data_IF_312304218698
#
_entry.id   IF_312304218698
#
_cell.length_a   1.000
_cell.length_b   1.000
_cell.length_c   1.000
_cell.angle_alpha   90.00
_cell.angle_beta   90.00
_cell.angle_gamma   90.00
#
_symmetry.space_group_name_H-M   'P 1'
#
loop_
_entity.id
_entity.type
_entity.pdbx_description
1 polymer ?
#
# COMPACT_ATOMS: atom_id res chain seq x y z
N UNK A 1 34.19 42.38 30.99
CA UNK A 1 33.81 43.05 32.23
C UNK A 1 32.30 43.34 31.90
N UNK A 2 31.01 43.00 32.30
CA UNK A 2 30.24 43.69 32.49
C UNK A 2 29.93 44.46 33.57
N UNK A 3 29.25 45.70 33.39
CA UNK A 3 27.65 45.92 33.88
C UNK A 3 26.97 46.83 32.97
N UNK A 4 25.43 46.47 33.01
CA UNK A 4 24.41 46.30 33.64
C UNK A 4 23.42 48.01 33.72
N UNK A 5 22.18 47.44 33.34
CA UNK A 5 21.05 48.48 33.35
C UNK A 5 20.50 49.26 32.46
N UNK A 6 18.85 48.84 32.02
CA UNK A 6 18.25 49.43 31.42
C UNK A 6 16.90 48.81 31.37
N UNK A 7 16.01 48.98 32.57
CA UNK A 7 14.58 48.58 32.38
C UNK A 7 13.85 48.54 30.85
N UNK A 8 13.18 47.49 30.90
CA UNK A 8 11.82 47.59 29.90
C UNK A 8 10.34 46.68 30.52
N UNK A 9 9.73 47.26 31.36
CA UNK A 9 8.06 47.25 30.97
C UNK A 9 7.95 45.47 30.64
N UNK A 10 7.27 44.91 31.78
CA UNK A 10 6.19 44.01 31.45
C UNK A 10 5.13 44.30 30.44
N UNK A 11 5.02 43.64 29.39
CA UNK A 11 3.64 43.23 28.82
C UNK A 11 3.38 41.94 28.59
N UNK A 12 1.93 41.45 29.65
CA UNK A 12 1.96 40.04 28.99
C UNK A 12 1.11 40.06 28.09
N UNK A 13 1.23 39.16 27.03
CA UNK A 13 -0.35 38.78 26.43
C UNK A 13 0.26 37.83 25.57
N UNK A 14 -0.77 36.20 25.51
CA UNK A 14 -0.54 35.39 24.62
C UNK A 14 0.67 34.30 24.27
N UNK A 15 0.61 33.14 25.07
CA UNK A 15 1.03 32.11 24.65
C UNK A 15 0.11 31.40 23.12
N UNK A 16 0.67 31.81 22.45
CA UNK A 16 -0.03 31.17 21.15
C UNK A 16 0.45 29.79 20.89
N UNK A 17 -0.18 29.00 21.62
CA UNK A 17 0.08 27.34 21.53
C UNK A 17 -0.12 27.10 20.30
N UNK A 18 1.11 26.99 19.19
CA UNK A 18 0.62 26.55 17.95
C UNK A 18 0.75 25.22 18.28
N UNK A 19 -1.03 24.66 18.24
CA UNK A 19 -1.27 23.75 18.18
C UNK A 19 -0.55 22.75 17.22
N UNK A 20 0.55 21.88 17.58
CA UNK A 20 0.99 21.29 16.21
C UNK A 20 -0.06 19.83 16.04
N UNK A 21 -0.81 19.66 14.57
CA UNK A 21 -1.38 19.20 14.17
C UNK A 21 -0.79 17.84 13.65
N UNK A 22 -1.16 17.13 14.41
CA UNK A 22 -0.44 15.50 14.76
C UNK A 22 -1.52 14.95 14.36
N UNK A 23 -1.29 15.47 12.97
CA UNK A 23 -1.63 14.19 11.76
C UNK A 23 -1.35 12.54 12.46
N UNK A 24 -2.08 12.10 12.96
CA UNK A 24 -2.21 10.97 13.28
C UNK A 24 -1.92 10.10 12.30
N UNK A 25 -0.83 10.35 11.78
CA UNK A 25 -0.80 8.64 10.77
C UNK A 25 -1.21 7.52 11.28
N UNK A 26 -1.76 7.09 10.98
CA UNK A 26 -2.08 5.87 11.06
C UNK A 26 -1.37 5.01 10.19
N UNK A 27 0.01 4.92 10.28
CA UNK A 27 0.95 4.12 9.30
C UNK A 27 0.02 2.56 9.48
N UNK A 28 -0.70 2.40 8.58
CA UNK A 28 -1.03 0.88 8.03
C UNK A 28 0.23 0.23 7.88
N UNK A 29 0.40 -0.74 9.10
CA UNK A 29 1.30 -1.78 8.38
C UNK A 29 1.24 -2.93 7.63
N UNK A 30 1.87 -2.24 6.23
CA UNK A 30 2.21 -2.93 4.99
C UNK A 30 2.82 -3.88 5.16
N UNK A 31 3.15 -5.39 4.41
CA UNK A 31 3.67 -6.10 4.04
C UNK A 31 4.72 -5.24 3.78
N UNK A 32 6.07 -6.17 4.02
CA UNK A 32 7.45 -5.83 3.89
C UNK A 32 7.41 -6.32 2.45
N UNK A 33 8.15 -6.04 1.72
CA UNK A 33 9.01 -6.54 0.31
C UNK A 33 8.88 -8.09 0.91
N UNK A 34 10.07 -8.54 2.11
CA UNK A 34 10.33 -10.10 2.30
C UNK A 34 8.97 -10.70 2.44
N UNK A 35 7.80 -10.12 3.11
CA UNK A 35 6.47 -10.91 3.29
C UNK A 35 5.86 -11.18 2.25
N UNK A 36 5.58 -10.01 1.01
CA UNK A 36 5.33 -10.18 -0.36
C UNK A 36 5.87 -11.38 -1.02
N UNK A 37 7.33 -11.31 -1.20
CA UNK A 37 7.77 -12.48 -1.45
C UNK A 37 8.19 -13.79 -1.04
N UNK A 38 7.36 -13.91 0.29
CA UNK A 38 6.62 -15.17 0.69
C UNK A 38 5.41 -15.24 0.90
N UNK A 39 4.72 -14.77 0.05
CA UNK A 39 3.08 -15.12 0.24
C UNK A 39 2.59 -14.95 -1.28
N UNK A 40 3.10 -14.24 -1.97
CA UNK A 40 2.69 -14.10 -3.87
C UNK A 40 2.88 -15.27 -4.71
N UNK A 41 4.26 -15.39 -4.40
CA UNK A 41 5.60 -16.30 -5.62
C UNK A 41 4.47 -17.47 -5.61
N UNK A 42 3.90 -18.28 -6.39
CA UNK A 42 3.43 -19.82 -6.48
C UNK A 42 2.01 -19.69 -6.07
N UNK A 43 1.51 -18.47 -5.37
CA UNK A 43 0.08 -18.29 -5.09
C UNK A 43 -1.34 -18.36 -5.97
N UNK A 44 -2.61 -18.78 -6.26
CA UNK A 44 -3.57 -17.85 -6.23
C UNK A 44 -3.60 -17.26 -5.71
N UNK A 45 -4.31 -16.18 -6.10
CA UNK A 45 -4.99 -15.17 -5.42
C UNK A 45 -6.64 -14.59 -6.88
N UNK A 46 -7.43 -14.93 -5.99
CA UNK A 46 -9.17 -13.99 -6.18
C UNK A 46 -9.19 -12.89 -5.50
N UNK A 47 -10.01 -12.09 -6.32
CA UNK A 47 -10.73 -10.87 -5.77
C UNK A 47 -11.91 -10.80 -6.68
N UNK A 48 -12.73 -9.35 -6.17
CA UNK A 48 -13.80 -8.77 -7.26
C UNK A 48 -13.00 -7.55 -7.56
N UNK A 49 -13.24 -7.00 -8.73
CA UNK A 49 -12.85 -6.06 -9.68
C UNK A 49 -13.34 -4.39 -8.71
N UNK A 50 -12.66 -3.83 -8.53
CA UNK A 50 -12.42 -2.43 -7.79
C UNK A 50 -13.58 -1.16 -8.60
N UNK A 51 -13.07 -1.68 -9.66
CA UNK A 51 -13.97 -0.72 -11.10
C UNK A 51 -15.43 -0.97 -11.05
N UNK A 52 -16.07 -2.29 -11.10
CA UNK A 52 -17.44 -2.28 -11.08
C UNK A 52 -18.01 -2.87 -9.73
N UNK A 53 -17.24 -3.60 -8.96
CA UNK A 53 -17.75 -4.26 -7.64
C UNK A 53 -18.43 -5.24 -8.09
N UNK A 54 -18.16 -5.90 -8.96
CA UNK A 54 -18.87 -7.29 -9.45
C UNK A 54 -18.11 -8.26 -10.33
N UNK A 55 -17.36 -8.06 -11.20
CA UNK A 55 -16.70 -9.01 -11.97
C UNK A 55 -15.89 -9.82 -10.67
N UNK A 56 -15.78 -10.84 -10.85
CA UNK A 56 -14.39 -11.78 -10.10
C UNK A 56 -13.11 -11.80 -11.03
N UNK A 57 -12.14 -12.02 -10.24
CA UNK A 57 -10.97 -11.91 -11.28
C UNK A 57 -10.04 -13.20 -10.24
N UNK A 58 -9.55 -14.15 -11.12
CA UNK A 58 -8.48 -15.11 -10.70
C UNK A 58 -7.15 -14.58 -10.91
N UNK A 59 -6.54 -15.09 -10.16
CA UNK A 59 -4.53 -15.00 -10.78
C UNK A 59 -3.87 -15.99 -10.09
N UNK A 60 -2.84 -16.63 -11.21
CA UNK A 60 -2.03 -17.63 -10.66
C UNK A 60 -0.45 -16.93 -10.95
N UNK A 61 0.16 -16.85 -9.70
CA UNK A 61 1.47 -15.92 -9.99
C UNK A 61 2.46 -17.36 -9.92
N UNK A 62 3.05 -17.23 -11.03
CA UNK A 62 4.25 -17.92 -11.24
C UNK A 62 5.27 -17.61 -10.00
N UNK A 63 6.22 -19.04 -9.54
CA UNK A 63 7.48 -18.96 -8.75
C UNK A 63 7.91 -17.80 -9.38
N UNK A 64 9.04 -17.13 -8.12
CA UNK A 64 10.11 -16.19 -8.39
C UNK A 64 10.46 -15.28 -7.54
N UNK A 65 11.60 -14.92 -7.95
CA UNK A 65 12.30 -14.07 -6.66
C UNK A 65 12.19 -12.79 -6.37
N UNK A 66 11.87 -12.18 -7.62
CA UNK A 66 11.62 -10.16 -7.45
C UNK A 66 10.81 -9.77 -8.68
N UNK A 67 10.33 -11.11 -9.50
CA UNK A 67 9.74 -10.61 -10.72
C UNK A 67 9.24 -12.42 -11.33
N UNK A 68 7.75 -12.28 -11.95
CA UNK A 68 7.36 -13.28 -12.38
C UNK A 68 6.37 -13.14 -13.82
N UNK A 69 5.32 -14.30 -14.38
CA UNK A 69 4.41 -14.00 -14.56
C UNK A 69 3.12 -14.53 -13.85
N UNK A 70 1.81 -13.93 -14.65
CA UNK A 70 0.96 -14.14 -13.66
C UNK A 70 -0.14 -14.87 -15.13
N UNK A 71 -0.89 -15.50 -14.93
CA UNK A 71 -1.92 -16.03 -15.50
C UNK A 71 -3.10 -16.11 -14.69
N UNK A 72 -3.97 -15.60 -15.46
CA UNK A 72 -5.41 -15.44 -14.95
C UNK A 72 -6.65 -14.99 -15.67
N UNK A 73 -8.13 -15.10 -15.14
CA UNK A 73 -9.29 -14.74 -15.41
C UNK A 73 -9.98 -13.44 -14.89
N UNK A 74 -10.40 -12.55 -16.00
CA UNK A 74 -11.05 -11.54 -15.45
C UNK A 74 -12.61 -11.60 -15.99
N UNK A 75 -13.60 -12.25 -14.82
CA UNK A 75 -14.74 -12.81 -15.51
C UNK A 75 -14.60 -14.17 -16.39
N UNK A 76 -14.76 -14.13 -17.69
CA UNK A 76 -14.86 -15.24 -18.23
C UNK A 76 -12.94 -15.05 -19.21
N UNK A 77 -12.41 -13.79 -19.07
CA UNK A 77 -11.24 -13.81 -20.20
C UNK A 77 -10.50 -14.22 -19.80
N UNK A 78 -9.24 -15.29 -20.54
CA UNK A 78 -8.11 -15.52 -20.20
C UNK A 78 -7.15 -13.86 -20.22
N UNK A 79 -6.04 -13.74 -19.50
CA UNK A 79 -5.13 -12.89 -19.44
C UNK A 79 -3.96 -13.24 -18.98
N UNK A 80 -2.92 -12.84 -19.94
CA UNK A 80 -1.47 -13.00 -19.05
C UNK A 80 -0.70 -11.36 -18.80
N UNK A 81 0.04 -11.71 -17.57
CA UNK A 81 0.65 -10.25 -17.10
C UNK A 81 2.39 -10.62 -16.82
N UNK A 82 3.10 -10.04 -16.24
CA UNK A 82 4.21 -9.68 -15.76
C UNK A 82 4.14 -8.87 -14.18
N UNK A 83 4.44 -9.64 -13.44
CA UNK A 83 4.60 -8.87 -11.84
C UNK A 83 6.29 -9.04 -11.57
N UNK A 84 6.66 -7.63 -10.92
CA UNK A 84 7.83 -7.24 -9.93
C UNK A 84 7.23 -6.62 -8.79
N UNK A 85 8.41 -6.46 -7.98
CA UNK A 85 8.66 -5.67 -7.14
C UNK A 85 9.44 -4.41 -7.43
N UNK A 86 8.60 -3.44 -6.90
CA UNK A 86 9.47 -2.37 -7.13
C UNK A 86 9.63 -1.30 -5.99
N UNK A 87 10.92 -0.61 -5.58
CA UNK A 87 10.39 -0.10 -3.98
C UNK A 87 9.80 -0.35 -2.83
N UNK A 88 10.01 -1.90 -3.06
CA UNK A 88 8.97 -2.22 -1.48
C UNK A 88 7.31 -2.55 -1.42
N UNK A 89 7.32 -1.90 -2.75
CA UNK A 89 5.37 -2.40 -4.11
C UNK A 89 5.36 -3.46 -4.61
N UNK A 90 4.17 -3.98 -4.59
CA UNK A 90 4.23 -5.16 -5.53
C UNK A 90 3.81 -4.18 -7.16
N UNK A 91 4.01 -4.78 -8.15
CA UNK A 91 3.70 -3.90 -9.48
C UNK A 91 3.54 -5.40 -10.35
N UNK A 92 2.19 -4.94 -10.85
CA UNK A 92 1.72 -5.99 -12.05
C UNK A 92 1.67 -4.84 -13.98
N UNK A 93 2.06 -5.62 -14.82
CA UNK A 93 1.91 -5.45 -16.12
C UNK A 93 0.86 -5.91 -16.95
N UNK A 94 -0.04 -5.26 -17.07
CA UNK A 94 -1.17 -6.20 -18.03
C UNK A 94 -0.42 -5.94 -19.60
N UNK A 95 0.09 -4.94 -19.97
CA UNK A 95 0.67 -4.59 -21.50
C UNK A 95 0.34 -2.94 -21.53
N UNK A 96 -0.11 -1.94 -20.48
CA UNK A 96 0.22 -0.66 -20.25
C UNK A 96 1.14 -0.13 -19.31
N UNK A 97 2.21 -1.02 -18.70
CA UNK A 97 3.14 -0.38 -17.81
C UNK A 97 2.93 -0.70 -16.16
N UNK A 98 3.50 -0.90 -15.58
CA UNK A 98 3.58 -1.59 -14.47
C UNK A 98 2.41 -0.44 -12.84
N UNK A 99 1.72 -1.06 -12.60
CA UNK A 99 0.41 -0.56 -11.42
C UNK A 99 0.98 -0.84 -10.56
N UNK A 100 1.03 -0.76 -9.52
CA UNK A 100 2.03 -0.53 -8.12
C UNK A 100 1.20 -0.58 -7.15
N UNK A 101 1.22 -1.45 -6.14
CA UNK A 101 0.06 -1.94 -4.90
C UNK A 101 1.08 -1.77 -3.61
N UNK A 102 0.77 -1.24 -2.47
CA UNK A 102 0.55 -2.08 -0.75
C UNK A 102 -0.13 -2.85 -0.51
N UNK A 103 1.02 -3.97 0.36
CA UNK A 103 -0.45 -5.13 0.85
C UNK A 103 -0.67 -4.38 1.98
N UNK A 104 -1.56 -5.01 3.09
CA UNK A 104 -2.02 -4.36 4.37
C UNK A 104 -2.65 -5.66 4.25
N UNK A 105 -1.86 -7.17 5.24
CA UNK A 105 -2.57 -8.76 5.67
C UNK A 105 -3.63 -8.06 6.91
N UNK A 106 -4.82 -8.51 6.34
CA UNK A 106 -5.91 -8.44 7.65
C UNK A 106 -6.53 -9.88 7.83
N UNK A 107 -5.95 -10.77 7.12
CA UNK A 107 -6.10 -12.04 7.95
C UNK A 107 -4.73 -12.93 7.43
N UNK A 108 -4.84 -14.20 7.74
CA UNK A 108 -4.35 -15.28 7.24
C UNK A 108 -4.17 -15.23 5.65
N UNK A 109 -5.20 -15.31 4.92
CA UNK A 109 -5.29 -15.51 3.63
C UNK A 109 -6.13 -14.30 2.90
N UNK A 110 -6.19 -13.57 3.55
CA UNK A 110 -6.89 -12.04 3.47
C UNK A 110 -5.69 -10.60 3.30
N UNK A 111 -5.25 -9.82 1.75
CA UNK A 111 -4.64 -8.69 1.97
C UNK A 111 -5.59 -7.77 1.17
N UNK A 112 -5.65 -6.62 2.34
CA UNK A 112 -6.11 -5.48 1.66
C UNK A 112 -5.15 -4.53 0.93
N UNK A 113 -5.78 -4.25 -0.41
CA UNK A 113 -4.78 -3.51 -1.15
C UNK A 113 -5.31 -2.18 -1.12
N UNK A 114 -3.88 -1.24 -1.38
CA UNK A 114 -3.86 -0.07 -1.01
C UNK A 114 -3.03 0.71 -2.56
N UNK A 115 -3.52 1.49 -3.31
CA UNK A 115 -3.26 2.10 -4.06
C UNK A 115 -3.11 3.79 -3.92
N UNK A 116 -1.88 4.49 -4.39
CA UNK A 116 -1.29 5.28 -3.35
C UNK A 116 -1.81 5.82 -1.92
N UNK A 117 -1.44 4.86 -1.12
CA UNK A 117 -1.76 5.30 0.46
C UNK A 117 -3.50 5.29 1.06
N UNK A 118 -3.88 5.16 -0.39
CA UNK A 118 -5.47 4.92 -0.13
C UNK A 118 -6.06 3.34 -0.31
N UNK A 119 -7.07 2.32 0.76
CA UNK A 119 -7.04 1.20 0.49
C UNK A 119 -8.40 1.10 -0.61
N UNK A 120 -8.05 -0.02 -1.25
CA UNK A 120 -8.84 -0.53 -2.08
C UNK A 120 -10.50 -1.12 -1.28
N UNK A 121 -11.43 -0.81 -1.94
CA UNK A 121 -12.75 -1.94 -1.27
C UNK A 121 -12.81 -3.33 -1.09
N UNK A 122 -12.09 -4.03 -2.13
CA UNK A 122 -12.49 -5.28 -2.14
C UNK A 122 -10.87 -5.76 -1.76
N UNK A 123 -11.13 -7.16 -1.24
CA UNK A 123 -9.66 -7.42 -0.46
C UNK A 123 -9.31 -8.58 -1.34
N UNK A 124 -8.09 -8.88 -1.77
CA UNK A 124 -7.46 -10.09 -2.46
C UNK A 124 -7.58 -11.55 -1.66
N UNK A 125 -8.13 -12.50 -1.88
CA UNK A 125 -7.95 -13.56 -0.69
C UNK A 125 -7.06 -14.82 -1.31
N UNK A 126 -5.82 -15.37 -0.89
CA UNK A 126 -4.81 -16.17 -1.41
C UNK A 126 -5.20 -17.57 -1.17
N UNK A 127 -5.19 -18.41 -2.09
CA UNK A 127 -6.35 -19.85 -2.04
C UNK A 127 -4.40 -21.13 -2.42
#
# INVERSE_FOLDING_TARGET
MLPNFGELTRVCTTAVCFAGIATTSWAADFMTEKEMLATLPGSTVHGISNQDNKTGWVQAYSKGRKKGKIAGLFGSDEYESDWRVIDGQWCEDWGEGFHCWNFERVGANKLRVHQGGKPLKNLWTIK
#
